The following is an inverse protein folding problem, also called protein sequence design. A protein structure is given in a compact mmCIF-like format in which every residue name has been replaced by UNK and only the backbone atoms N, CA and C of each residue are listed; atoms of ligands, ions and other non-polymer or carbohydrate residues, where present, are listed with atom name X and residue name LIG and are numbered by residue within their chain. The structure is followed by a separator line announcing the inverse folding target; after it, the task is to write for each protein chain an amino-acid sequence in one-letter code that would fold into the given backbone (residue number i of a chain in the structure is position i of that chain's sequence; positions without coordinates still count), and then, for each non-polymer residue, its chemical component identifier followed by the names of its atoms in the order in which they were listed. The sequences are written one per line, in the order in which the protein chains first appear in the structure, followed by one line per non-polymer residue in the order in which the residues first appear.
data_IF_072933158099
#
_entry.id   IF_072933158099
#
_cell.length_a   1.000
_cell.length_b   1.000
_cell.length_c   1.000
_cell.angle_alpha   90.00
_cell.angle_beta   90.00
_cell.angle_gamma   90.00
#
_symmetry.space_group_name_H-M   'P 1'
#
loop_
_entity.id
_entity.type
_entity.pdbx_description
1 polymer ?
#
# COMPACT_ATOMS: atom_id res chain seq x y z
N UNK A 1 12.87 5.96 50.14
CA UNK A 1 12.92 5.57 49.13
C UNK A 1 10.85 5.37 48.45
N UNK A 2 10.82 6.53 48.44
CA UNK A 2 9.29 6.77 47.56
C UNK A 2 9.13 5.64 46.43
N UNK A 3 8.14 4.82 46.71
CA UNK A 3 7.79 3.93 45.97
C UNK A 3 6.90 5.02 45.00
N UNK A 4 7.26 5.17 43.57
CA UNK A 4 6.11 5.78 42.53
C UNK A 4 5.32 5.22 42.26
N UNK A 5 4.28 5.32 43.03
CA UNK A 5 3.44 4.45 42.57
C UNK A 5 2.30 5.04 41.04
N UNK A 6 3.14 4.46 39.73
CA UNK A 6 2.08 5.06 38.89
C UNK A 6 0.56 4.85 39.01
N UNK A 7 -0.04 5.51 38.67
CA UNK A 7 -1.25 5.60 38.76
C UNK A 7 -1.70 4.98 37.13
N UNK A 8 -2.35 3.86 37.81
CA UNK A 8 -2.11 3.06 36.30
C UNK A 8 -3.75 3.67 35.99
N UNK A 9 -4.60 3.78 35.83
CA UNK A 9 -5.85 4.69 35.31
C UNK A 9 -5.57 5.86 34.82
N UNK A 10 -4.81 6.24 34.99
CA UNK A 10 -3.79 7.57 34.35
C UNK A 10 -3.37 7.26 32.75
N UNK A 11 -2.59 5.90 33.05
CA UNK A 11 -1.68 5.23 32.39
C UNK A 11 -2.74 4.73 31.15
N UNK A 12 -3.95 3.92 31.67
CA UNK A 12 -4.64 3.27 30.40
C UNK A 12 -5.22 4.61 29.75
N UNK A 13 -5.73 5.46 30.63
CA UNK A 13 -6.73 6.40 29.74
C UNK A 13 -5.43 7.40 28.58
N UNK A 14 -3.95 7.75 29.40
CA UNK A 14 -3.12 8.32 28.41
C UNK A 14 -2.73 7.09 26.99
N UNK A 15 -2.68 5.62 26.95
CA UNK A 15 -2.74 4.71 25.79
C UNK A 15 -3.73 4.96 24.99
N UNK A 16 -5.05 4.87 25.51
CA UNK A 16 -6.63 4.76 24.63
C UNK A 16 -6.03 6.17 23.38
N UNK A 17 -5.65 6.79 24.45
CA UNK A 17 -6.15 8.51 23.96
C UNK A 17 -4.71 8.65 23.38
N UNK A 18 -3.59 8.24 23.28
CA UNK A 18 -2.49 8.90 22.62
C UNK A 18 -2.45 8.08 20.98
N UNK A 19 -2.72 8.74 20.54
CA UNK A 19 -2.68 8.62 18.83
C UNK A 19 -1.46 7.58 18.43
N UNK A 20 -0.74 7.80 19.01
CA UNK A 20 0.94 7.75 18.85
C UNK A 20 1.01 5.80 19.28
N UNK A 21 -0.13 5.85 20.12
CA UNK A 21 0.03 4.72 21.01
C UNK A 21 -1.28 3.46 20.91
N UNK A 22 -2.39 4.31 20.09
CA UNK A 22 -3.41 3.38 19.82
C UNK A 22 -3.01 2.68 18.76
N UNK A 23 -3.52 1.60 19.10
CA UNK A 23 -3.30 0.36 18.10
C UNK A 23 -4.07 0.37 16.83
N UNK A 24 -3.46 1.34 15.88
CA UNK A 24 -3.82 1.63 14.40
C UNK A 24 -2.71 0.57 13.78
N UNK A 25 -3.81 0.23 13.01
CA UNK A 25 -2.96 -1.34 12.01
C UNK A 25 -1.50 -0.41 11.56
N UNK A 26 -0.69 -1.27 12.28
CA UNK A 26 1.00 -1.16 11.69
C UNK A 26 1.12 -1.34 10.10
N UNK A 27 1.48 -0.49 9.35
CA UNK A 27 1.91 -1.10 8.08
C UNK A 27 3.11 -1.90 8.00
N UNK A 28 3.33 -3.09 7.45
CA UNK A 28 4.47 -3.55 7.25
C UNK A 28 4.59 -3.00 5.97
N UNK A 29 6.37 -2.87 6.35
CA UNK A 29 6.79 -2.05 5.37
C UNK A 29 8.75 -3.30 5.44
N UNK A 30 8.52 -3.35 4.30
CA UNK A 30 9.53 -4.60 3.45
C UNK A 30 11.02 -3.75 3.48
N UNK A 31 12.22 -3.63 4.26
CA UNK A 31 13.11 -2.41 4.43
C UNK A 31 13.95 -2.84 3.40
N UNK A 32 14.19 -3.55 2.27
CA UNK A 32 15.09 -4.02 0.91
C UNK A 32 14.40 -3.11 0.06
N UNK A 33 12.99 -3.25 -0.07
CA UNK A 33 11.91 -2.74 -1.27
C UNK A 33 11.70 -1.12 -1.04
N UNK A 34 11.90 -0.79 0.45
CA UNK A 34 11.72 0.90 1.03
C UNK A 34 13.37 1.23 0.35
N UNK A 35 14.54 1.01 0.55
CA UNK A 35 15.66 1.21 1.06
C UNK A 35 15.59 1.19 -0.69
N UNK A 36 14.95 0.81 -1.54
CA UNK A 36 16.03 0.81 -2.89
C UNK A 36 14.55 1.69 -3.65
N UNK A 37 13.46 1.48 -3.43
CA UNK A 37 12.18 2.29 -4.52
C UNK A 37 11.75 3.36 -3.78
N UNK A 38 11.60 3.61 -2.66
CA UNK A 38 11.12 4.70 -1.70
C UNK A 38 9.74 4.09 -0.98
N UNK A 39 9.92 4.80 0.41
CA UNK A 39 8.44 4.43 0.92
C UNK A 39 7.43 4.24 0.64
N UNK A 40 6.94 5.37 0.07
CA UNK A 40 5.66 5.49 -1.19
C UNK A 40 5.71 4.09 -1.85
N UNK A 41 6.57 3.71 -2.59
CA UNK A 41 6.36 2.63 -3.52
C UNK A 41 6.40 1.49 -2.86
N UNK A 42 7.07 1.24 -1.38
CA UNK A 42 7.13 0.02 -0.86
C UNK A 42 5.88 0.06 -0.04
N UNK A 43 4.89 0.49 -0.22
CA UNK A 43 4.05 0.72 0.92
C UNK A 43 2.86 1.04 -0.22
N UNK A 44 3.16 1.39 -1.66
CA UNK A 44 2.02 1.07 -2.44
C UNK A 44 1.98 -0.39 -2.94
N UNK A 45 2.87 -1.50 -3.32
CA UNK A 45 3.68 -2.61 -3.64
C UNK A 45 2.52 -3.72 -2.95
N UNK A 46 3.54 -3.32 -1.23
CA UNK A 46 2.69 -4.21 -0.41
C UNK A 46 0.99 -4.41 -0.08
N UNK A 47 0.48 -2.98 -0.33
CA UNK A 47 -0.80 -3.07 -0.16
C UNK A 47 -1.68 -3.48 -1.64
N UNK A 48 -0.82 -3.44 -2.74
CA UNK A 48 -1.38 -3.85 -4.22
C UNK A 48 -1.42 -5.53 -3.77
N UNK A 49 -0.37 -5.96 -2.95
CA UNK A 49 -0.29 -7.63 -3.05
C UNK A 49 -1.05 -7.89 -2.28
N UNK A 50 -1.78 -7.10 -0.83
CA UNK A 50 -2.36 -7.80 -0.40
C UNK A 50 -4.31 -8.02 -1.03
N UNK A 51 -4.54 -6.90 -1.95
CA UNK A 51 -5.29 -7.00 -2.24
C UNK A 51 -5.48 -8.09 -3.99
N UNK A 52 -4.42 -8.03 -4.38
CA UNK A 52 -4.45 -9.17 -5.07
C UNK A 52 -4.71 -10.65 -5.10
N UNK A 53 -3.94 -10.78 -3.30
CA UNK A 53 -4.70 -12.06 -2.90
C UNK A 53 -5.70 -12.43 -2.84
N UNK A 54 -6.47 -11.50 -2.39
CA UNK A 54 -8.31 -11.55 -2.60
C UNK A 54 -9.04 -11.40 -3.67
N UNK A 55 -8.01 -10.97 -4.64
CA UNK A 55 -8.70 -10.78 -6.20
C UNK A 55 -8.76 -12.45 -6.32
N UNK A 56 -10.16 -12.07 -7.21
CA UNK A 56 -10.80 -13.29 -8.12
C UNK A 56 -10.45 -13.08 -9.73
N UNK A 57 -9.88 -12.00 -10.11
CA UNK A 57 -9.66 -11.50 -11.70
C UNK A 57 -8.31 -12.29 -12.37
N UNK A 58 -8.79 -13.14 -12.82
CA UNK A 58 -7.41 -14.04 -13.54
C UNK A 58 -7.57 -14.09 -14.77
N UNK A 59 -6.38 -13.31 -15.60
CA UNK A 59 -5.79 -13.33 -17.27
C UNK A 59 -4.94 -13.44 -17.49
N UNK A 60 -4.88 -13.99 -18.64
CA UNK A 60 -3.26 -14.47 -19.24
C UNK A 60 -2.35 -15.29 -18.00
N UNK A 61 -2.72 -16.41 -17.02
CA UNK A 61 -1.92 -17.02 -16.01
C UNK A 61 -1.82 -16.09 -15.09
N UNK A 62 -2.13 -15.07 -14.95
CA UNK A 62 -1.96 -14.04 -13.95
C UNK A 62 -2.94 -13.18 -12.92
N UNK A 63 -3.03 -12.87 -11.84
CA UNK A 63 -4.11 -12.29 -11.14
C UNK A 63 -4.12 -10.36 -11.27
N UNK A 64 -4.83 -10.16 -11.61
CA UNK A 64 -5.36 -8.76 -11.51
C UNK A 64 -6.17 -7.87 -10.84
N UNK A 65 -5.99 -6.67 -10.72
CA UNK A 65 -6.75 -5.70 -9.43
C UNK A 65 -7.18 -4.19 -10.50
N UNK A 66 -8.77 -4.66 -10.44
CA UNK A 66 -9.21 -3.49 -11.38
C UNK A 66 -9.74 -2.51 -10.08
N UNK A 67 -9.06 -1.27 -10.51
CA UNK A 67 -8.83 -0.50 -9.58
C UNK A 67 -8.93 1.48 -10.46
N UNK A 68 -10.03 2.49 -9.93
CA UNK A 68 -10.19 3.88 -10.12
C UNK A 68 -8.80 4.31 -10.00
N UNK A 69 -8.35 5.24 -9.75
CA UNK A 69 -7.14 6.26 -9.10
C UNK A 69 -8.47 6.56 -7.64
N UNK A 70 -9.42 7.00 -7.78
CA UNK A 70 -10.54 7.53 -6.54
C UNK A 70 -10.37 6.46 -5.64
N UNK A 71 -10.45 4.68 -5.81
CA UNK A 71 -10.56 3.97 -5.20
C UNK A 71 -9.16 3.62 -4.30
N UNK A 72 -7.70 4.43 -5.15
CA UNK A 72 -6.71 4.30 -4.36
C UNK A 72 -6.57 5.60 -3.58
N UNK A 73 -7.24 6.69 -4.19
CA UNK A 73 -6.88 7.67 -2.68
C UNK A 73 -7.81 7.75 -1.81
N UNK A 74 -9.01 6.91 -1.75
CA UNK A 74 -9.65 6.41 -0.49
C UNK A 74 -8.85 5.67 0.23
N UNK A 75 -7.84 4.57 -0.33
CA UNK A 75 -7.45 3.58 0.55
C UNK A 75 -5.93 4.61 1.17
N UNK A 76 -5.92 5.18 0.29
CA UNK A 76 -4.08 6.00 0.25
C UNK A 76 -4.68 7.67 1.04
N UNK A 77 -5.59 7.68 2.22
CA UNK A 77 -6.35 9.58 1.96
C UNK A 77 -5.30 10.53 2.83
N UNK A 78 -4.39 10.11 3.18
CA UNK A 78 -3.10 10.63 3.30
C UNK A 78 -2.21 11.18 2.45
N UNK A 79 -2.30 10.87 1.17
CA UNK A 79 -1.53 11.32 -0.12
C UNK A 79 -2.72 11.68 -1.29
N UNK A 80 -1.86 12.40 -1.76
CA UNK A 80 -2.28 13.17 -2.69
C UNK A 80 -2.34 12.85 -4.09
N UNK A 81 -3.84 12.77 -5.09
CA UNK A 81 -4.18 12.21 -6.12
C UNK A 81 -2.58 12.04 -6.80
N UNK A 82 -1.96 13.29 -6.97
CA UNK A 82 -0.80 13.43 -7.81
C UNK A 82 0.39 12.46 -7.17
N UNK A 83 0.83 12.45 -5.67
CA UNK A 83 1.70 11.42 -5.42
C UNK A 83 1.16 10.28 -5.54
N UNK A 84 -0.20 9.59 -5.46
CA UNK A 84 -0.51 8.59 -6.04
C UNK A 84 -0.29 8.05 -7.37
N UNK A 85 -0.29 8.73 -8.30
CA UNK A 85 -0.12 9.01 -9.76
C UNK A 85 1.18 8.96 -9.98
N UNK A 86 2.00 9.77 -9.04
CA UNK A 86 3.42 9.46 -9.56
C UNK A 86 4.05 8.66 -8.58
N UNK A 87 3.78 7.75 -7.74
CA UNK A 87 4.42 6.13 -7.15
C UNK A 87 4.27 5.43 -8.50
N UNK A 88 2.46 5.19 -8.56
CA UNK A 88 2.10 4.17 -9.80
C UNK A 88 3.16 4.30 -11.02
N UNK A 89 2.83 5.29 -11.66
CA UNK A 89 3.50 5.76 -12.99
C UNK A 89 5.24 5.68 -12.82
N UNK A 90 5.89 5.61 -11.40
CA UNK A 90 7.29 4.92 -11.50
C UNK A 90 7.19 3.48 -11.05
N UNK A 91 6.91 3.03 -10.87
CA UNK A 91 6.84 1.54 -10.56
C UNK A 91 6.20 0.93 -11.51
N UNK A 92 5.43 1.77 -12.93
CA UNK A 92 5.75 1.29 -14.44
C UNK A 92 6.77 1.09 -14.81
N UNK A 93 7.19 2.34 -14.81
CA UNK A 93 8.41 2.71 -15.89
C UNK A 93 9.74 2.04 -15.05
N UNK A 94 9.64 1.47 -13.63
CA UNK A 94 10.49 0.31 -13.77
C UNK A 94 10.61 -0.95 -13.33
N UNK A 95 8.95 -1.45 -13.79
CA UNK A 95 8.86 -2.56 -14.31
C UNK A 95 8.38 -3.26 -12.95
N UNK A 96 7.83 -2.86 -11.94
CA UNK A 96 7.65 -3.36 -11.01
C UNK A 96 6.14 -3.92 -11.16
N UNK A 97 5.51 -2.70 -11.45
CA UNK A 97 3.50 -3.38 -11.56
C UNK A 97 3.70 -3.03 -13.20
N UNK A 98 3.04 -3.87 -13.52
CA UNK A 98 2.04 -3.99 -15.24
C UNK A 98 0.90 -3.39 -15.23
N UNK A 99 0.40 -2.56 -15.70
CA UNK A 99 -0.99 -2.24 -16.31
C UNK A 99 -1.66 -2.44 -17.45
N UNK A 100 -2.84 -2.71 -17.47
CA UNK A 100 -3.84 -2.24 -18.71
C UNK A 100 -4.98 -1.36 -18.83
N UNK A 101 -5.26 -0.42 -19.52
CA UNK A 101 -6.41 0.03 -19.60
C UNK A 101 -7.91 -1.07 -20.16
N UNK A 102 -8.57 -0.75 -19.46
CA UNK A 102 -9.78 -1.47 -19.99
C UNK A 102 -10.41 -0.18 -20.90
N UNK A 103 -10.48 -0.24 -22.11
CA UNK A 103 -10.86 0.42 -22.62
C UNK A 103 -12.83 0.24 -23.05
N UNK A 104 -13.39 0.23 -22.06
CA UNK A 104 -14.78 0.13 -22.53
C UNK A 104 -15.75 1.63 -21.78
N UNK A 105 -15.33 2.58 -21.58
CA UNK A 105 -15.60 3.92 -21.51
C UNK A 105 -15.16 4.91 -20.85
N UNK A 106 -14.77 5.97 -21.67
CA UNK A 106 -14.35 7.48 -21.38
C UNK A 106 -14.26 8.15 -20.52
N UNK A 107 -15.57 7.50 -19.54
CA UNK A 107 -15.93 7.69 -18.04
C UNK A 107 -15.47 6.88 -17.18
N UNK A 108 -14.77 6.05 -17.30
CA UNK A 108 -14.24 4.75 -16.05
C UNK A 108 -12.95 4.93 -16.59
N UNK A 109 -12.73 6.01 -15.48
CA UNK A 109 -10.85 6.05 -15.13
C UNK A 109 -10.41 4.56 -14.30
N UNK A 110 -10.99 3.19 -14.79
CA UNK A 110 -10.45 2.30 -14.36
C UNK A 110 -9.32 1.30 -14.98
N UNK A 111 -8.47 0.73 -14.15
CA UNK A 111 -7.19 0.85 -14.42
C UNK A 111 -7.28 -1.00 -14.32
N UNK A 112 -6.20 -2.02 -15.04
CA UNK A 112 -5.80 -3.22 -14.57
C UNK A 112 -4.38 -3.37 -13.95
N UNK A 113 -4.12 -3.50 -12.65
CA UNK A 113 -2.63 -3.56 -12.12
C UNK A 113 -1.92 -5.22 -11.69
N UNK A 114 -0.93 -5.10 -11.86
CA UNK A 114 -0.41 -6.27 -11.38
C UNK A 114 0.38 -6.55 -10.83
N UNK A 115 1.74 -6.94 -9.85
CA UNK A 115 2.83 -7.28 -10.07
C UNK A 115 3.65 -8.17 -10.62
N UNK A 116 4.77 -7.62 -11.40
CA UNK A 116 6.00 -8.51 -11.69
C UNK A 116 6.78 -8.84 -10.55
N UNK A 117 6.02 -10.14 -10.30
CA UNK A 117 6.77 -10.98 -9.16
C UNK A 117 7.94 -11.51 -9.46
N UNK A 118 8.66 -11.79 -10.47
CA UNK A 118 9.61 -12.31 -10.71
C UNK A 118 10.22 -11.26 -11.28
N UNK A 119 10.50 -9.84 -11.09
CA UNK A 119 11.32 -9.27 -11.17
C UNK A 119 11.40 -8.76 -9.64
N UNK A 120 10.66 -8.58 -9.21
CA UNK A 120 10.75 -8.62 -7.52
C UNK A 120 11.66 -9.54 -7.10
N UNK A 121 11.36 -11.06 -6.85
CA UNK A 121 11.98 -12.55 -6.74
C UNK A 121 13.63 -12.14 -7.06
N UNK A 122 14.07 -11.70 -8.49
CA UNK A 122 14.88 -11.07 -9.25
C UNK A 122 16.34 -10.25 -8.59
N UNK A 123 15.70 -9.56 -7.88
CA UNK A 123 16.15 -7.58 -7.15
C UNK A 123 15.96 -7.77 -6.00
N UNK A 124 15.25 -8.69 -5.18
CA UNK A 124 14.96 -8.71 -3.34
C UNK A 124 14.98 -10.03 -2.67
N UNK A 125 15.90 -11.34 -3.61
CA UNK A 125 15.45 -12.84 -3.57
C UNK A 125 16.84 -13.09 -4.06
#
# INVERSE_FOLDING_TARGET
MQSNSINLINTLEFLENNILLKNSEAFYLQDPIAMKLGVNEAVFLNKLHELLEESTLEKDGYKWLRRTYTAWQIQFAFWSFRTIEGVIQKLERQGYIITSSTNDSLLDNTKLYRIDYNKIEKEFL
#
